data_IF_247908493744
#
_entry.id   IF_247908493744
#
_cell.length_a   1.000
_cell.length_b   1.000
_cell.length_c   1.000
_cell.angle_alpha   90.00
_cell.angle_beta   90.00
_cell.angle_gamma   90.00
#
_symmetry.space_group_name_H-M   'P 1'
#
loop_
_entity.id
_entity.type
_entity.pdbx_description
1 polymer ?
#
# COMPACT_ATOMS: atom_id res chain seq x y z
N UNK A 1 0.54 14.61 -1.00
CA UNK A 1 0.55 15.12 0.10
C UNK A 1 1.60 14.45 0.76
N UNK A 2 2.01 15.18 1.75
CA UNK A 2 3.33 14.09 2.74
C UNK A 2 3.22 12.52 2.76
N UNK A 3 2.10 12.27 2.91
CA UNK A 3 1.80 10.60 3.03
C UNK A 3 2.02 9.97 1.82
N UNK A 4 1.68 10.35 0.53
CA UNK A 4 2.49 10.10 -0.58
C UNK A 4 3.70 10.09 -1.20
N UNK A 5 4.49 11.35 -0.81
CA UNK A 5 5.55 11.27 -0.37
C UNK A 5 6.26 10.08 0.33
N UNK A 6 5.91 9.96 1.80
CA UNK A 6 6.45 9.58 2.20
C UNK A 6 6.00 7.27 1.86
N UNK A 7 4.96 7.23 1.62
CA UNK A 7 4.98 5.84 0.80
C UNK A 7 5.44 5.62 -0.39
N UNK A 8 6.14 6.84 -1.21
CA UNK A 8 6.86 6.55 -2.50
C UNK A 8 8.12 6.46 -2.23
N UNK A 9 8.83 7.11 -1.18
CA UNK A 9 10.13 6.93 -0.58
C UNK A 9 9.82 5.51 0.42
N UNK A 10 9.54 5.50 1.54
CA UNK A 10 9.06 3.85 1.36
C UNK A 10 8.87 2.68 1.00
N UNK A 11 8.59 3.24 -0.14
CA UNK A 11 8.41 1.61 -1.20
C UNK A 11 9.85 1.45 -1.80
N UNK A 12 10.51 2.27 -2.15
CA UNK A 12 12.08 2.22 -2.91
C UNK A 12 13.29 2.06 -1.12
N UNK A 13 12.69 1.93 -0.53
CA UNK A 13 13.63 1.65 0.95
C UNK A 13 13.15 0.14 0.83
N UNK A 14 12.03 -0.34 0.68
CA UNK A 14 12.37 -2.39 0.80
C UNK A 14 12.11 -2.79 -0.79
N UNK A 15 11.77 -2.23 -1.62
CA UNK A 15 11.86 -2.85 -2.87
C UNK A 15 12.74 -1.15 -3.74
N UNK A 16 13.96 -1.50 -4.20
CA UNK A 16 14.72 -0.34 -4.86
C UNK A 16 14.49 -0.02 -6.58
N UNK A 17 13.84 -0.90 -6.67
CA UNK A 17 13.41 -0.61 -8.19
C UNK A 17 12.09 -0.35 -8.50
N UNK A 18 10.91 -0.29 -7.67
CA UNK A 18 10.03 -0.19 -7.50
C UNK A 18 9.39 1.28 -7.50
N UNK A 19 8.43 1.65 -8.62
CA UNK A 19 8.34 3.11 -9.23
C UNK A 19 7.03 2.81 -8.35
N UNK A 20 6.82 4.21 -8.13
CA UNK A 20 5.05 4.13 -7.50
C UNK A 20 4.87 5.38 -8.59
N UNK A 21 2.97 5.03 -9.32
CA UNK A 21 2.65 5.57 -10.19
C UNK A 21 1.27 5.82 -10.14
N UNK A 22 0.47 6.40 -10.33
CA UNK A 22 -0.77 6.64 -9.48
C UNK A 22 -1.53 5.69 -10.83
N UNK A 23 -2.60 4.91 -10.33
CA UNK A 23 -3.42 4.18 -10.64
C UNK A 23 -4.86 4.24 -10.23
N UNK A 24 -6.22 4.12 -11.32
CA UNK A 24 -7.58 4.32 -11.18
C UNK A 24 -8.11 2.57 -10.63
N UNK A 25 -8.15 2.35 -9.64
CA UNK A 25 -8.60 1.33 -8.86
C UNK A 25 -10.20 0.85 -8.95
N UNK A 26 -11.03 -0.03 -9.61
CA UNK A 26 -11.83 -0.28 -9.89
C UNK A 26 -12.63 -1.03 -8.81
N UNK A 27 -12.57 -1.42 -7.76
CA UNK A 27 -12.90 -1.82 -6.83
C UNK A 27 -13.53 -0.97 -5.66
N UNK A 28 -14.21 -1.15 -4.86
CA UNK A 28 -15.47 -0.06 -4.33
C UNK A 28 -14.05 -0.55 -2.63
N UNK A 29 -13.93 0.62 -2.33
CA UNK A 29 -13.12 0.49 -0.82
C UNK A 29 -13.37 1.95 0.15
N UNK A 30 -12.89 1.59 1.07
CA UNK A 30 -13.74 2.82 2.53
C UNK A 30 -12.95 4.31 1.94
N UNK A 31 -12.28 4.74 1.27
CA UNK A 31 -11.44 5.59 0.78
C UNK A 31 -12.94 6.49 0.61
N UNK A 32 -13.79 6.00 -0.17
CA UNK A 32 -14.47 7.44 -0.43
C UNK A 32 -15.17 8.30 0.46
N UNK A 33 -15.40 7.43 1.75
CA UNK A 33 -16.16 8.55 3.03
C UNK A 33 -15.11 9.58 3.28
N UNK A 34 -14.07 9.19 3.45
CA UNK A 34 -12.65 9.99 3.79
C UNK A 34 -12.54 10.80 2.58
N UNK A 35 -12.09 10.38 1.63
CA UNK A 35 -12.18 11.53 0.67
C UNK A 35 -13.13 12.48 -0.20
N UNK A 36 -14.83 12.55 0.48
CA UNK A 36 -15.18 13.36 0.26
C UNK A 36 -15.00 13.96 1.02
N UNK A 37 -14.67 14.21 2.57
CA UNK A 37 -14.21 15.04 3.59
C UNK A 37 -12.87 15.76 3.21
N UNK A 38 -12.31 15.41 2.25
CA UNK A 38 -10.88 16.49 2.03
C UNK A 38 -9.69 15.05 2.94
N UNK A 39 -9.98 14.37 3.40
CA UNK A 39 -8.89 13.59 4.03
C UNK A 39 -8.21 12.54 3.30
N UNK A 40 -6.60 12.67 2.76
CA UNK A 40 -5.90 12.12 1.80
C UNK A 40 -5.84 10.35 1.95
N UNK A 41 -6.60 10.09 1.04
CA UNK A 41 -6.15 8.19 1.36
C UNK A 41 -5.66 7.69 -0.23
N UNK A 42 -4.90 6.70 -0.01
CA UNK A 42 -4.19 6.33 -0.39
C UNK A 42 -4.25 4.76 -0.57
N UNK A 43 -5.10 3.70 -1.58
CA UNK A 43 -4.97 2.45 -1.96
C UNK A 43 -4.05 2.32 -2.43
N UNK A 44 -3.49 1.03 -1.72
CA UNK A 44 -1.88 0.39 -1.68
C UNK A 44 -2.09 -1.31 -2.14
N UNK A 45 -1.41 -2.33 -2.70
CA UNK A 45 -0.73 -3.36 -2.00
C UNK A 45 0.59 -3.31 -1.92
N UNK A 46 0.82 -3.35 -0.67
CA UNK A 46 1.78 -3.02 0.22
C UNK A 46 3.17 -4.13 0.02
N UNK A 47 3.23 -4.78 -1.11
CA UNK A 47 4.23 -5.55 -1.47
C UNK A 47 4.18 -6.69 -2.92
N UNK A 48 5.09 -7.17 -3.36
CA UNK A 48 5.21 -7.50 -4.95
C UNK A 48 3.65 -8.80 -4.67
N UNK A 49 2.65 -8.40 -5.88
CA UNK A 49 2.05 -8.95 -6.17
C UNK A 49 2.08 -9.88 -7.47
N UNK A 50 1.75 -11.20 -7.88
CA UNK A 50 1.75 -11.83 -8.88
C UNK A 50 0.43 -11.53 -9.79
N UNK A 51 0.45 -11.79 -11.05
CA UNK A 51 -0.90 -11.88 -11.44
C UNK A 51 -1.74 -13.26 -11.40
N UNK A 52 -1.18 -14.11 -10.72
CA UNK A 52 -2.10 -15.21 -10.30
C UNK A 52 -2.67 -15.21 -8.84
N UNK A 53 -1.71 -14.68 -8.32
CA UNK A 53 -1.93 -14.04 -6.58
C UNK A 53 -3.28 -13.11 -6.61
N UNK A 54 -3.23 -12.24 -7.59
CA UNK A 54 -4.16 -11.08 -7.77
C UNK A 54 -5.26 -11.60 -8.35
N UNK A 55 -5.06 -12.72 -8.91
CA UNK A 55 -6.50 -13.89 -9.51
C UNK A 55 -7.29 -14.39 -8.32
N UNK A 56 -6.48 -14.32 -7.07
CA UNK A 56 -7.11 -15.29 -6.10
C UNK A 56 -7.77 -14.33 -5.65
N UNK A 57 -7.82 -12.87 -5.01
CA UNK A 57 -8.35 -12.17 -4.39
C UNK A 57 -10.00 -12.66 -4.46
N UNK A 58 -10.62 -12.79 -3.21
CA UNK A 58 -12.03 -13.32 -2.74
C UNK A 58 -12.22 -14.23 -3.37
N UNK A 59 -11.17 -15.68 -3.52
CA UNK A 59 -11.24 -16.93 -4.01
C UNK A 59 -10.82 -18.05 -1.78
N UNK A 60 -11.36 -18.72 -2.33
CA UNK A 60 -10.96 -20.05 -1.27
C UNK A 60 -9.34 -20.02 -1.58
N UNK A 61 -8.71 -19.44 -2.01
CA UNK A 61 -7.19 -20.15 -2.04
C UNK A 61 -6.79 -18.63 -2.11
N UNK A 62 -7.18 -17.49 -1.65
CA UNK A 62 -6.16 -16.42 -1.09
C UNK A 62 -5.33 -16.61 0.00
N UNK A 63 -4.41 -16.05 -0.94
CA UNK A 63 -3.23 -16.07 0.36
C UNK A 63 -1.86 -15.12 -0.25
N UNK A 64 -1.11 -14.72 0.55
CA UNK A 64 0.18 -14.23 0.09
C UNK A 64 1.31 -14.80 0.94
N UNK A 65 2.59 -14.43 0.88
CA UNK A 65 3.91 -15.39 0.99
C UNK A 65 4.26 -14.39 2.33
N UNK A 66 4.41 -15.26 3.11
CA UNK A 66 5.23 -14.68 4.51
C UNK A 66 6.00 -13.84 4.30
N UNK A 67 7.22 -13.50 3.60
CA UNK A 67 7.76 -12.82 3.33
C UNK A 67 7.28 -11.33 3.08
N UNK A 68 6.28 -11.63 1.96
CA UNK A 68 5.26 -10.21 1.51
C UNK A 68 4.68 -9.90 2.84
N UNK A 69 4.10 -10.38 3.28
CA UNK A 69 3.64 -9.76 5.01
C UNK A 69 4.52 -9.15 5.54
N UNK A 70 5.73 -9.98 5.85
CA UNK A 70 6.74 -9.34 6.64
C UNK A 70 6.64 -7.47 5.85
N UNK A 71 7.82 -7.99 4.38
CA UNK A 71 8.13 -6.93 3.49
C UNK A 71 6.98 -5.66 4.06
N UNK A 72 5.86 -5.50 3.39
CA UNK A 72 4.32 -4.82 3.36
C UNK A 72 4.18 -4.30 4.63
N UNK A 73 4.16 -4.62 5.60
CA UNK A 73 4.20 -4.75 7.56
C UNK A 73 5.05 -3.77 7.80
N UNK A 74 6.38 -3.88 7.18
CA UNK A 74 7.49 -2.87 7.54
C UNK A 74 7.41 -1.44 6.72
N UNK A 75 7.07 -1.72 5.70
CA UNK A 75 6.99 -0.56 4.77
C UNK A 75 5.79 0.15 5.30
N UNK A 76 4.67 -0.45 5.82
CA UNK A 76 3.91 0.61 5.76
C UNK A 76 4.08 1.48 7.43
N UNK A 77 4.68 0.19 8.40
CA UNK A 77 5.44 0.82 9.56
C UNK A 77 6.11 2.28 9.62
N UNK A 78 7.21 2.20 8.62
CA UNK A 78 8.41 3.03 8.42
C UNK A 78 7.56 4.35 7.62
N UNK A 79 6.65 3.83 6.78
CA UNK A 79 5.41 5.16 6.42
C UNK A 79 4.82 5.93 7.45
N UNK A 80 4.69 5.65 8.59
CA UNK A 80 3.58 5.86 9.87
C UNK A 80 4.32 6.86 10.75
N UNK A 81 5.81 6.22 10.66
CA UNK A 81 7.09 6.89 11.95
C UNK A 81 7.30 8.09 10.86
N UNK A 82 7.29 7.82 9.68
CA UNK A 82 8.22 9.14 9.27
C UNK A 82 6.53 10.12 8.86
N UNK A 83 5.45 10.29 8.92
CA UNK A 83 4.56 10.96 8.73
C UNK A 83 3.85 11.21 10.31
N UNK A 84 4.26 10.48 11.24
CA UNK A 84 3.46 10.36 12.14
C UNK A 84 3.82 10.22 13.76
N UNK A 85 5.27 9.62 13.40
CA UNK A 85 5.79 8.93 14.55
C UNK A 85 6.79 10.13 15.70
N UNK A 86 7.17 11.49 14.84
CA UNK A 86 7.51 12.77 15.52
C UNK A 86 6.48 13.10 16.24
N UNK A 87 6.58 12.86 17.82
CA UNK A 87 6.13 13.71 18.80
C UNK A 87 7.38 14.23 19.45
#
# INVERSE_FOLDING_TARGET
TELYQALAAESKTQWPEAEVTPYLFQAGTDAAAWRTRGVPVYGIYPYPITMDELKRMHGNDEKVSIESLRQGTEMIYRTLVRVAGKR
#
